data_IF_765702168891
#
_entry.id   IF_765702168891
#
_cell.length_a   1.000
_cell.length_b   1.000
_cell.length_c   1.000
_cell.angle_alpha   90.00
_cell.angle_beta   90.00
_cell.angle_gamma   90.00
#
_symmetry.space_group_name_H-M   'P 1'
#
loop_
_entity.id
_entity.type
_entity.pdbx_description
1 polymer ?
#
# COMPACT_ATOMS: atom_id res chain seq x y z
N UNK A 1 20.65 26.72 -55.26
CA UNK A 1 19.98 25.93 -55.24
C UNK A 1 20.65 25.14 -53.85
N UNK A 2 20.37 25.08 -52.92
CA UNK A 2 21.29 24.23 -51.40
C UNK A 2 20.04 22.85 -51.52
N UNK A 3 20.56 21.82 -51.91
CA UNK A 3 20.40 19.97 -51.79
C UNK A 3 20.43 20.09 -50.48
N UNK A 4 19.94 19.69 -49.48
CA UNK A 4 19.71 19.30 -48.31
C UNK A 4 19.48 17.70 -48.46
N UNK A 5 20.41 17.54 -48.63
CA UNK A 5 20.96 15.79 -48.66
C UNK A 5 20.08 15.39 -47.05
N UNK A 6 19.21 14.61 -47.11
CA UNK A 6 18.17 13.61 -45.59
C UNK A 6 19.99 12.84 -45.87
N UNK A 7 20.83 12.61 -45.04
CA UNK A 7 21.44 11.86 -45.01
C UNK A 7 20.44 10.93 -43.84
N UNK A 8 19.74 9.97 -43.93
CA UNK A 8 18.77 9.02 -43.16
C UNK A 8 20.09 8.25 -42.48
N UNK A 9 20.17 8.42 -41.31
CA UNK A 9 21.50 7.55 -40.48
C UNK A 9 20.68 6.03 -40.57
N UNK A 10 21.69 4.94 -41.46
CA UNK A 10 21.45 4.35 -41.19
C UNK A 10 21.67 2.98 -39.86
N UNK A 11 20.34 2.58 -39.06
CA UNK A 11 20.27 2.01 -37.90
C UNK A 11 21.55 1.34 -37.94
N UNK A 12 22.11 1.18 -37.04
CA UNK A 12 23.45 0.57 -35.87
C UNK A 12 22.97 -0.57 -35.69
N UNK A 13 21.84 -1.39 -35.89
CA UNK A 13 21.44 -2.76 -34.95
C UNK A 13 22.17 -3.19 -35.13
N UNK A 14 23.27 -4.10 -35.68
CA UNK A 14 24.11 -4.84 -35.46
C UNK A 14 25.05 -4.93 -34.63
N UNK A 15 25.24 -3.79 -33.41
CA UNK A 15 26.05 -4.01 -32.21
C UNK A 15 24.96 -4.44 -31.54
N UNK A 16 23.92 -5.03 -31.15
CA UNK A 16 22.99 -4.73 -30.48
C UNK A 16 22.77 -6.54 -30.31
N UNK A 17 23.31 -7.14 -31.43
CA UNK A 17 23.45 -8.47 -31.21
C UNK A 17 23.52 -9.31 -30.09
N UNK A 18 24.34 -8.76 -29.96
CA UNK A 18 25.25 -9.74 -28.61
C UNK A 18 25.68 -8.85 -26.95
N UNK A 19 25.52 -8.76 -26.16
CA UNK A 19 26.45 -8.27 -25.05
C UNK A 19 24.99 -8.47 -24.02
N UNK A 20 25.35 -7.50 -22.69
CA UNK A 20 24.81 -7.86 -21.76
C UNK A 20 23.61 -6.21 -21.71
N UNK A 21 22.34 -6.82 -21.62
CA UNK A 21 21.36 -4.98 -21.64
C UNK A 21 20.49 -5.57 -20.06
N UNK A 22 19.85 -4.37 -20.32
CA UNK A 22 18.88 -4.45 -19.27
C UNK A 22 17.55 -3.51 -19.55
N UNK A 23 16.41 -4.02 -19.42
CA UNK A 23 15.29 -2.92 -19.80
C UNK A 23 15.03 -2.63 -18.29
N UNK A 24 14.07 -1.50 -17.88
CA UNK A 24 13.51 -0.78 -16.56
C UNK A 24 12.36 -0.26 -16.86
N UNK A 25 11.47 -1.10 -16.62
CA UNK A 25 9.79 -0.57 -16.72
C UNK A 25 9.03 -0.58 -15.50
N UNK A 26 8.27 0.01 -15.37
CA UNK A 26 7.22 0.28 -14.04
C UNK A 26 6.47 -1.07 -13.97
N UNK A 27 6.36 -1.73 -14.84
CA UNK A 27 5.49 -3.08 -14.96
C UNK A 27 6.07 -4.08 -14.45
N UNK A 28 7.13 -4.23 -15.25
CA UNK A 28 7.69 -5.48 -14.98
C UNK A 28 9.23 -5.82 -14.19
N UNK A 29 9.63 -4.08 -14.02
CA UNK A 29 10.79 -3.91 -13.10
C UNK A 29 12.27 -3.48 -13.83
N UNK A 30 13.30 -4.40 -13.55
CA UNK A 30 14.55 -4.36 -14.22
C UNK A 30 14.55 -6.12 -14.75
N UNK A 31 14.54 -5.92 -16.00
CA UNK A 31 14.76 -7.68 -16.92
C UNK A 31 16.58 -7.65 -16.90
N UNK A 32 16.79 -8.31 -17.04
CA UNK A 32 18.29 -8.15 -17.29
C UNK A 32 18.65 -9.42 -18.32
N UNK A 33 19.21 -8.74 -19.55
CA UNK A 33 19.41 -9.84 -21.00
C UNK A 33 21.01 -9.99 -20.89
N UNK A 34 21.48 -11.31 -21.39
CA UNK A 34 22.72 -11.46 -22.06
C UNK A 34 22.11 -12.21 -22.96
N UNK A 35 22.41 -11.63 -24.30
CA UNK A 35 22.33 -11.81 -25.57
C UNK A 35 23.99 -12.75 -25.88
N UNK A 36 23.77 -14.19 -27.01
CA UNK A 36 25.60 -14.51 -27.63
C UNK A 36 24.63 -15.59 -28.48
N UNK A 37 25.40 -14.87 -29.88
CA UNK A 37 24.45 -15.84 -30.95
C UNK A 37 23.25 -15.77 -31.09
N UNK A 38 22.79 -16.95 -31.31
CA UNK A 38 20.86 -17.07 -31.54
C UNK A 38 20.06 -17.66 -29.94
N UNK A 39 21.18 -17.23 -28.59
CA UNK A 39 20.40 -17.18 -27.61
C UNK A 39 20.44 -16.17 -27.13
N UNK A 40 19.09 -15.64 -26.02
CA UNK A 40 19.06 -14.52 -25.07
C UNK A 40 19.26 -15.43 -23.54
N UNK A 41 19.40 -15.03 -22.62
CA UNK A 41 19.29 -15.22 -21.22
C UNK A 41 18.65 -14.33 -20.93
N UNK A 42 17.28 -14.48 -20.00
CA UNK A 42 16.76 -13.63 -19.37
C UNK A 42 16.51 -13.97 -17.82
N UNK A 43 17.09 -12.62 -16.66
CA UNK A 43 16.19 -12.63 -15.50
C UNK A 43 15.20 -11.44 -15.29
N UNK A 44 14.37 -11.34 -15.15
CA UNK A 44 13.69 -10.35 -14.36
C UNK A 44 13.17 -10.66 -12.87
N UNK A 45 13.63 -8.76 -12.63
CA UNK A 45 13.55 -8.58 -11.70
C UNK A 45 12.81 -8.90 -10.08
N UNK A 46 11.44 -8.86 -11.14
CA UNK A 46 10.04 -9.03 -10.13
C UNK A 46 9.82 -10.68 -10.14
N UNK A 47 9.53 -10.72 -10.96
CA UNK A 47 9.15 -12.50 -11.47
C UNK A 47 10.41 -13.53 -10.94
N UNK A 48 11.50 -12.93 -11.08
CA UNK A 48 12.53 -13.71 -10.77
C UNK A 48 12.91 -14.65 -11.59
N UNK A 49 12.22 -14.78 -12.55
CA UNK A 49 11.95 -15.97 -13.50
C UNK A 49 13.36 -16.13 -14.23
N UNK A 50 14.14 -17.02 -14.47
CA UNK A 50 15.14 -17.23 -15.09
C UNK A 50 14.84 -17.89 -16.94
N UNK A 51 14.97 -17.49 -17.94
CA UNK A 51 14.64 -18.10 -19.33
C UNK A 51 15.64 -18.18 -20.20
N UNK A 52 15.76 -19.07 -21.13
CA UNK A 52 16.62 -19.40 -21.84
C UNK A 52 15.43 -19.07 -23.39
N UNK A 53 15.95 -17.93 -24.00
CA UNK A 53 15.01 -17.81 -25.39
C UNK A 53 15.84 -18.11 -26.59
N UNK A 54 15.37 -18.42 -27.65
CA UNK A 54 15.86 -18.64 -29.08
C UNK A 54 15.62 -17.30 -29.49
N UNK A 55 16.73 -16.43 -30.74
CA UNK A 55 16.56 -15.61 -31.33
C UNK A 55 16.68 -16.08 -32.08
N UNK A 56 15.71 -15.34 -33.47
CA UNK A 56 15.62 -15.11 -34.59
C UNK A 56 16.05 -13.78 -35.42
N UNK A 57 17.08 -13.67 -35.61
CA UNK A 57 17.75 -12.14 -36.02
C UNK A 57 16.94 -11.48 -37.63
N UNK A 58 16.59 -10.49 -37.82
CA UNK A 58 16.58 -9.72 -38.76
C UNK A 58 17.36 -8.22 -39.16
N UNK A 59 17.30 -7.66 -39.93
CA UNK A 59 17.59 -6.45 -40.46
C UNK A 59 18.00 -5.70 -38.94
N UNK A 60 16.69 -5.31 -38.51
CA UNK A 60 16.88 -4.23 -36.91
C UNK A 60 15.58 -4.61 -36.53
N UNK A 61 15.22 -5.92 -36.27
CA UNK A 61 14.63 -6.35 -35.44
C UNK A 61 15.07 -8.30 -34.83
N UNK A 62 13.84 -8.97 -34.14
CA UNK A 62 14.24 -10.11 -33.94
C UNK A 62 13.16 -11.21 -33.63
N UNK A 63 12.98 -12.03 -33.53
CA UNK A 63 11.97 -13.16 -32.53
C UNK A 63 12.61 -13.88 -31.55
N UNK A 64 12.10 -13.67 -30.59
CA UNK A 64 12.36 -14.69 -28.98
C UNK A 64 11.34 -15.45 -29.10
N UNK A 65 11.79 -16.86 -29.03
CA UNK A 65 10.93 -18.00 -28.55
C UNK A 65 11.34 -18.59 -27.09
N UNK A 66 10.63 -18.94 -26.27
CA UNK A 66 10.88 -19.50 -25.08
C UNK A 66 11.06 -20.92 -25.87
N UNK A 67 12.77 -21.39 -25.00
CA UNK A 67 13.47 -22.42 -25.33
C UNK A 67 13.37 -23.06 -23.96
N UNK A 68 13.90 -22.62 -22.79
CA UNK A 68 13.57 -23.17 -21.41
C UNK A 68 13.19 -22.41 -20.61
N UNK A 69 12.67 -23.10 -19.34
CA UNK A 69 12.42 -22.43 -17.98
C UNK A 69 13.68 -22.75 -17.13
N UNK A 70 14.38 -21.78 -16.75
CA UNK A 70 15.82 -21.90 -16.25
C UNK A 70 15.24 -22.15 -14.48
N UNK A 71 14.44 -21.11 -13.94
CA UNK A 71 14.14 -20.66 -12.88
C UNK A 71 12.54 -20.65 -12.48
N UNK A 72 11.88 -20.89 -11.81
CA UNK A 72 10.29 -20.15 -11.88
C UNK A 72 10.17 -20.77 -10.15
N UNK A 73 10.51 -19.73 -9.36
CA UNK A 73 10.53 -19.46 -8.02
C UNK A 73 9.04 -19.42 -7.40
N UNK A 74 8.16 -18.92 -8.64
CA UNK A 74 6.54 -18.89 -7.83
C UNK A 74 5.72 -19.35 -9.39
N UNK A 75 6.06 -20.27 -9.79
CA UNK A 75 5.40 -21.31 -10.73
C UNK A 75 4.56 -20.51 -11.41
N UNK A 76 4.79 -19.52 -11.95
CA UNK A 76 3.97 -18.87 -12.92
C UNK A 76 3.84 -19.68 -14.12
N UNK A 77 2.47 -19.74 -14.69
CA UNK A 77 2.21 -20.62 -15.60
C UNK A 77 2.68 -19.58 -17.29
N UNK A 78 3.21 -20.19 -17.73
CA UNK A 78 4.23 -19.84 -19.20
C UNK A 78 3.76 -20.93 -20.18
N UNK A 79 2.53 -20.14 -21.44
CA UNK A 79 2.94 -20.78 -22.51
C UNK A 79 4.25 -21.22 -23.31
N UNK A 80 4.48 -22.06 -23.41
CA UNK A 80 5.49 -22.99 -24.20
C UNK A 80 5.58 -22.44 -25.54
N UNK A 81 4.36 -22.34 -26.44
CA UNK A 81 4.17 -21.42 -27.54
C UNK A 81 4.74 -20.13 -27.23
N UNK A 82 4.97 -19.49 -26.98
CA UNK A 82 5.10 -18.09 -26.36
C UNK A 82 6.21 -17.41 -27.53
N UNK A 83 5.93 -16.67 -28.19
CA UNK A 83 7.07 -16.14 -29.47
C UNK A 83 6.58 -14.01 -28.76
N UNK A 84 7.45 -13.65 -28.87
CA UNK A 84 7.61 -12.20 -29.18
C UNK A 84 8.17 -11.65 -30.46
N UNK A 85 7.54 -11.18 -31.41
CA UNK A 85 8.45 -10.44 -32.22
C UNK A 85 8.59 -9.10 -32.11
N UNK A 86 10.39 -8.55 -32.05
CA UNK A 86 10.78 -7.22 -31.90
C UNK A 86 11.32 -6.77 -32.77
N UNK A 87 11.05 -4.72 -32.76
CA UNK A 87 11.61 -4.48 -33.73
C UNK A 87 12.17 -3.47 -33.43
N UNK A 88 13.40 -2.72 -33.73
CA UNK A 88 14.32 -1.91 -33.40
C UNK A 88 13.60 -0.18 -33.84
N UNK A 89 13.35 0.35 -33.06
CA UNK A 89 12.61 2.10 -33.79
C UNK A 89 13.79 2.81 -33.40
N UNK A 90 14.74 3.09 -33.17
CA UNK A 90 15.84 4.09 -32.82
C UNK A 90 16.78 3.67 -31.89
N UNK A 91 17.70 3.94 -32.13
CA UNK A 91 19.36 3.19 -31.71
C UNK A 91 20.10 4.47 -31.34
N UNK A 92 20.84 4.33 -29.96
CA UNK A 92 22.08 5.52 -30.01
C UNK A 92 23.37 4.55 -29.97
N UNK A 93 24.71 4.97 -28.96
CA UNK A 93 25.32 4.47 -29.15
C UNK A 93 25.07 2.97 -28.00
N UNK A 94 24.77 3.62 -27.31
CA UNK A 94 24.11 2.49 -25.70
C UNK A 94 23.07 2.18 -25.79
N UNK A 95 21.99 1.94 -26.28
CA UNK A 95 21.03 1.84 -26.05
C UNK A 95 19.84 1.78 -27.74
N UNK A 96 18.71 1.34 -27.49
CA UNK A 96 18.00 1.16 -28.62
C UNK A 96 16.51 1.18 -27.75
N UNK A 97 15.26 1.96 -28.55
CA UNK A 97 14.25 1.61 -28.86
C UNK A 97 13.38 0.61 -29.36
N UNK A 98 12.71 -0.64 -28.73
CA UNK A 98 12.02 -1.33 -29.32
C UNK A 98 10.53 -1.02 -28.91
N UNK A 99 9.61 -1.85 -30.03
CA UNK A 99 8.35 -2.36 -29.93
C UNK A 99 8.72 -3.71 -29.97
N UNK A 100 7.79 -4.28 -28.91
CA UNK A 100 7.30 -5.72 -28.97
C UNK A 100 6.22 -6.20 -29.15
N UNK A 101 5.78 -6.75 -29.99
CA UNK A 101 4.13 -7.51 -30.19
C UNK A 101 4.49 -9.79 -30.17
N UNK A 102 3.56 -9.22 -29.63
CA UNK A 102 2.90 -11.47 -29.53
C UNK A 102 1.77 -11.82 -29.90
N UNK A 103 1.72 -12.96 -30.68
CA UNK A 103 0.22 -13.52 -31.18
C UNK A 103 -0.88 -13.57 -30.32
N UNK A 104 -0.49 -13.83 -29.05
CA UNK A 104 -1.89 -13.78 -27.95
C UNK A 104 -2.05 -12.46 -27.70
N UNK A 105 -1.59 -11.34 -27.85
CA UNK A 105 -2.44 -10.30 -27.05
C UNK A 105 -2.45 -9.07 -28.17
N UNK A 106 -3.06 -8.21 -28.32
CA UNK A 106 -3.20 -7.21 -28.99
C UNK A 106 -1.97 -6.08 -28.35
N UNK A 107 -1.69 -6.22 -27.24
CA UNK A 107 -0.56 -5.43 -27.09
C UNK A 107 0.38 -5.14 -27.54
N UNK A 108 1.11 -3.98 -27.75
CA UNK A 108 2.33 -3.48 -28.63
C UNK A 108 2.67 -2.78 -27.17
N UNK A 109 4.10 -3.43 -27.00
CA UNK A 109 4.77 -2.61 -25.79
C UNK A 109 5.99 -1.59 -26.28
N UNK A 110 6.24 -0.63 -26.37
CA UNK A 110 7.54 0.08 -26.39
C UNK A 110 8.64 0.10 -25.18
N UNK A 111 9.63 -0.47 -24.81
CA UNK A 111 10.63 -0.10 -24.17
C UNK A 111 12.17 0.25 -24.60
N UNK A 112 12.98 1.34 -23.67
CA UNK A 112 14.11 1.27 -24.25
C UNK A 112 15.38 -0.20 -23.56
N UNK A 113 15.76 -0.68 -23.99
CA UNK A 113 16.83 -1.53 -23.90
C UNK A 113 18.46 -0.67 -24.01
N UNK A 114 18.98 -0.84 -22.82
CA UNK A 114 20.45 -0.19 -22.65
C UNK A 114 21.00 -1.26 -22.80
N UNK A 115 22.42 -1.23 -23.55
CA UNK A 115 23.56 -1.93 -23.28
C UNK A 115 24.11 -1.66 -21.90
N UNK A 116 24.31 -2.68 -21.05
CA UNK A 116 25.12 -2.23 -19.83
C UNK A 116 26.64 -3.29 -20.03
N UNK A 117 27.48 -3.24 -18.69
CA UNK A 117 28.99 -4.04 -18.82
C UNK A 117 28.76 -5.40 -18.33
N UNK A 118 29.40 -6.43 -18.29
CA UNK A 118 29.02 -7.83 -17.45
C UNK A 118 29.54 -7.56 -16.26
N UNK A 119 30.22 -6.84 -15.53
CA UNK A 119 30.91 -6.12 -14.19
C UNK A 119 29.32 -5.98 -14.13
N UNK A 120 28.12 -4.61 -14.36
CA UNK A 120 27.40 -3.97 -13.90
C UNK A 120 26.03 -5.07 -13.98
N UNK A 121 25.76 -5.95 -14.86
CA UNK A 121 24.88 -7.15 -14.93
C UNK A 121 24.85 -7.95 -13.41
N UNK A 122 26.07 -8.29 -13.50
CA UNK A 122 26.31 -9.53 -12.41
C UNK A 122 26.29 -8.50 -10.57
N UNK A 123 26.25 -7.25 -10.94
CA UNK A 123 26.25 -6.53 -9.53
C UNK A 123 24.86 -6.64 -9.29
N UNK A 124 23.77 -6.22 -10.06
CA UNK A 124 22.51 -5.95 -10.30
C UNK A 124 22.19 -7.30 -9.62
N UNK A 125 22.36 -8.46 -10.38
CA UNK A 125 21.81 -9.54 -10.35
C UNK A 125 22.48 -10.09 -8.85
N UNK A 126 23.24 -9.38 -8.71
CA UNK A 126 23.89 -9.71 -6.68
C UNK A 126 22.97 -9.15 -5.94
N UNK A 127 22.83 -7.71 -5.67
CA UNK A 127 21.65 -6.75 -5.60
C UNK A 127 20.42 -7.15 -5.35
N UNK A 128 19.74 -7.97 -6.35
CA UNK A 128 18.29 -8.62 -6.40
C UNK A 128 18.10 -9.63 -5.52
N UNK A 129 19.37 -10.50 -5.63
CA UNK A 129 19.31 -11.58 -4.72
C UNK A 129 19.53 -11.71 -3.05
N UNK A 130 19.64 -10.60 -2.96
CA UNK A 130 19.70 -9.83 -1.34
C UNK A 130 18.69 -9.84 -1.16
N UNK A 131 17.60 -8.88 -1.55
CA UNK A 131 16.66 -8.34 -1.99
C UNK A 131 15.59 -9.63 -1.43
N UNK A 132 15.27 -10.95 -2.42
CA UNK A 132 14.43 -11.70 -2.33
C UNK A 132 14.65 -12.45 -1.17
N UNK A 133 15.40 -12.61 -0.24
CA UNK A 133 15.82 -13.45 0.87
C UNK A 133 14.72 -13.35 2.27
N UNK A 134 14.06 -11.94 1.67
CA UNK A 134 13.57 -11.46 3.96
C UNK A 134 12.46 -10.94 3.36
N UNK A 135 11.78 -10.52 2.35
CA UNK A 135 10.54 -9.61 1.63
C UNK A 135 9.26 -10.73 2.49
N UNK A 136 8.98 -10.02 3.04
CA UNK A 136 7.95 -10.22 3.94
C UNK A 136 6.85 -8.87 4.01
N UNK A 137 5.54 -8.85 3.82
CA UNK A 137 4.55 -7.73 4.21
C UNK A 137 4.92 -7.79 5.93
N UNK A 138 4.81 -8.65 6.88
CA UNK A 138 5.53 -8.52 8.15
C UNK A 138 6.94 -8.15 7.95
N UNK A 139 7.96 -8.64 7.37
CA UNK A 139 9.18 -7.65 7.62
C UNK A 139 9.49 -6.43 8.11
N UNK A 140 9.81 -6.15 9.50
CA UNK A 140 9.84 -5.08 10.27
C UNK A 140 10.71 -3.78 9.44
N UNK A 141 11.20 -4.17 8.90
CA UNK A 141 12.27 -2.98 8.29
C UNK A 141 11.64 -2.70 6.83
N UNK A 142 10.79 -3.40 6.53
CA UNK A 142 10.35 -2.78 4.96
C UNK A 142 8.94 -2.05 5.65
N UNK A 143 8.08 -2.39 6.89
CA UNK A 143 6.97 -1.83 7.50
C UNK A 143 7.76 -0.43 7.77
N UNK A 144 8.72 -0.33 8.74
CA UNK A 144 9.65 0.81 8.73
C UNK A 144 9.47 2.12 7.48
N UNK A 145 10.28 1.60 6.82
CA UNK A 145 10.32 1.90 5.53
C UNK A 145 8.97 3.04 4.71
N UNK A 146 8.58 1.53 4.66
CA UNK A 146 6.87 2.64 3.88
C UNK A 146 6.14 3.71 5.48
N UNK A 147 6.39 3.09 6.60
CA UNK A 147 5.93 4.47 7.30
C UNK A 147 7.10 5.25 7.45
N UNK A 148 8.59 5.42 7.23
CA UNK A 148 8.96 7.23 7.06
C UNK A 148 8.59 6.98 6.17
N UNK A 149 8.59 6.40 4.57
CA UNK A 149 7.82 7.39 3.74
C UNK A 149 6.86 7.97 3.39
N UNK A 150 5.58 6.99 4.10
CA UNK A 150 4.44 8.20 4.84
C UNK A 150 4.58 9.32 5.50
N UNK A 151 5.32 9.27 6.48
CA UNK A 151 5.79 10.04 7.58
C UNK A 151 6.06 11.40 6.96
N UNK A 152 6.93 11.45 6.06
CA UNK A 152 7.73 12.00 4.95
C UNK A 152 6.02 12.60 4.23
N UNK A 153 5.94 12.19 3.64
CA UNK A 153 4.61 12.78 2.81
C UNK A 153 3.82 13.76 3.54
N UNK A 154 3.23 13.54 4.90
CA UNK A 154 2.41 14.37 6.28
C UNK A 154 3.27 15.04 6.28
N UNK A 155 4.76 15.64 6.59
CA UNK A 155 5.50 16.39 6.96
C UNK A 155 5.87 17.30 5.53
N UNK A 156 5.79 17.32 4.24
CA UNK A 156 6.15 17.66 3.78
C UNK A 156 4.94 18.68 2.68
N UNK A 157 3.38 18.18 2.92
CA UNK A 157 2.64 19.37 2.14
C UNK A 157 2.07 20.42 3.23
N UNK A 158 1.73 21.10 2.04
CA UNK A 158 0.83 22.16 2.57
C UNK A 158 -0.19 21.60 3.02
N UNK A 159 -0.50 21.89 4.72
CA UNK A 159 -1.47 21.91 5.73
C UNK A 159 -2.45 22.47 5.46
N UNK A 160 -2.94 23.37 4.33
CA UNK A 160 -3.95 24.02 4.58
C UNK A 160 -5.15 23.28 4.07
N UNK A 161 -4.75 22.34 3.68
CA UNK A 161 -6.48 21.24 2.58
C UNK A 161 -6.43 19.81 3.43
N UNK A 162 -5.65 19.37 4.24
CA UNK A 162 -5.82 18.06 5.07
C UNK A 162 -6.77 17.49 4.96
N UNK A 163 -7.26 17.03 4.16
CA UNK A 163 -8.72 15.79 4.21
C UNK A 163 -8.97 14.52 4.06
N UNK A 164 -9.85 13.88 3.50
CA UNK A 164 -9.40 12.24 3.00
C UNK A 164 -8.76 11.94 2.16
N UNK A 165 -9.16 12.80 0.96
CA UNK A 165 -7.84 12.81 0.06
C UNK A 165 -6.51 12.69 0.00
N UNK A 166 -6.15 13.58 1.10
CA UNK A 166 -4.55 13.62 1.31
C UNK A 166 -4.45 12.88 2.25
N UNK A 167 -4.82 11.89 2.83
CA UNK A 167 -5.01 10.74 3.53
C UNK A 167 -4.58 9.49 1.90
N UNK A 168 -5.72 9.27 1.51
CA UNK A 168 -5.46 8.88 0.24
C UNK A 168 -4.34 8.60 -0.51
N UNK A 169 -3.77 10.10 -0.63
CA UNK A 169 -2.64 10.31 -1.58
C UNK A 169 -1.45 10.08 -1.03
N UNK A 170 -0.92 10.56 0.55
CA UNK A 170 0.09 9.81 0.93
C UNK A 170 0.37 8.41 0.97
N UNK A 171 -0.64 7.44 1.04
CA UNK A 171 -0.65 6.21 1.04
C UNK A 171 -0.64 5.47 -0.28
N UNK A 172 -1.42 6.24 -1.34
CA UNK A 172 -0.71 5.94 -2.60
C UNK A 172 0.70 6.31 -3.10
N UNK A 173 1.16 7.74 -2.77
CA UNK A 173 2.11 7.70 -3.02
C UNK A 173 3.40 7.00 -2.45
N UNK A 174 3.15 6.63 -1.36
CA UNK A 174 4.03 5.57 0.20
C UNK A 174 3.96 3.98 -0.87
N UNK A 175 3.22 3.65 -1.08
CA UNK A 175 3.10 2.16 -1.81
C UNK A 175 3.69 2.09 -3.47
N UNK A 176 3.62 3.26 -4.02
CA UNK A 176 4.13 3.36 -5.16
C UNK A 176 5.88 3.40 -5.18
N UNK A 177 6.33 4.30 -3.58
CA UNK A 177 7.95 4.37 -3.72
C UNK A 177 8.17 2.84 -3.48
N UNK A 178 7.57 1.87 -3.16
CA UNK A 178 7.69 0.55 -2.99
C UNK A 178 7.05 -0.40 -3.61
N UNK A 179 6.48 -0.24 -4.75
CA UNK A 179 5.78 -1.02 -5.63
C UNK A 179 6.87 -2.42 -5.90
N UNK A 180 8.01 -2.25 -6.35
CA UNK A 180 9.08 -3.48 -6.51
C UNK A 180 8.75 -4.38 -5.74
N UNK A 181 8.81 -4.10 -4.02
CA UNK A 181 9.01 -4.94 -3.44
C UNK A 181 7.44 -5.96 -3.28
N UNK A 182 6.58 -4.60 -3.18
CA UNK A 182 4.78 -5.36 -3.26
C UNK A 182 4.61 -6.42 -4.01
N UNK A 183 4.95 -5.86 -5.82
CA UNK A 183 5.00 -6.60 -6.35
C UNK A 183 5.63 -7.99 -6.07
N UNK A 184 6.82 -7.90 -5.67
CA UNK A 184 7.43 -9.34 -5.42
C UNK A 184 6.99 -9.72 -3.98
N UNK A 185 6.20 -9.46 -3.43
CA UNK A 185 5.48 -9.82 -2.06
C UNK A 185 4.28 -10.63 -2.38
N UNK A 186 3.45 -10.05 -3.79
CA UNK A 186 2.09 -10.61 -4.48
C UNK A 186 2.27 -11.39 -5.34
N UNK A 187 3.85 -11.96 -5.73
CA UNK A 187 4.25 -13.03 -6.60
C UNK A 187 4.47 -14.07 -5.71
N UNK A 188 4.92 -14.04 -4.77
CA UNK A 188 5.06 -15.21 -3.59
C UNK A 188 3.23 -15.74 -3.35
N UNK A 189 2.30 -15.38 -3.53
CA UNK A 189 1.20 -15.90 -3.20
C UNK A 189 0.70 -16.39 -4.96
N UNK A 190 0.44 -17.91 -4.43
CA UNK A 190 0.09 -18.71 -5.32
C UNK A 190 -0.97 -19.54 -5.70
N UNK A 191 -1.89 -18.50 -4.82
CA UNK A 191 -3.42 -18.79 -4.87
C UNK A 191 -4.25 -18.82 -6.39
N UNK A 192 -3.56 -18.69 -6.85
CA UNK A 192 -4.41 -17.89 -8.06
C UNK A 192 -5.22 -16.57 -7.73
N UNK A 193 -5.43 -15.77 -6.87
CA UNK A 193 -5.96 -14.74 -6.71
C UNK A 193 -6.09 -14.04 -7.70
N UNK A 194 -6.88 -13.09 -8.35
CA UNK A 194 -6.93 -12.27 -8.96
C UNK A 194 -6.27 -10.69 -8.83
N UNK A 195 -5.35 -10.39 -9.69
CA UNK A 195 -4.32 -9.45 -9.27
C UNK A 195 -4.47 -8.14 -8.67
N UNK A 196 -5.98 -7.86 -8.82
CA UNK A 196 -6.41 -6.69 -8.08
C UNK A 196 -6.79 -6.99 -7.05
N UNK A 197 -7.71 -8.12 -6.66
CA UNK A 197 -8.28 -8.50 -5.05
C UNK A 197 -7.06 -8.62 -3.81
N UNK A 198 -5.47 -9.33 -5.01
CA UNK A 198 -4.78 -9.65 -4.20
C UNK A 198 -4.19 -7.60 -3.90
N UNK A 199 -3.94 -7.46 -4.68
CA UNK A 199 -3.14 -6.12 -4.88
C UNK A 199 -4.01 -5.45 -3.38
N UNK A 200 -5.20 -5.01 -3.29
CA UNK A 200 -6.31 -4.62 -2.07
C UNK A 200 -6.16 -4.92 -1.09
N UNK A 201 -6.04 -6.38 -0.98
CA UNK A 201 -5.44 -6.91 0.35
C UNK A 201 -4.21 -6.66 1.16
N UNK A 202 -3.21 -6.61 0.23
CA UNK A 202 -1.76 -5.94 0.34
C UNK A 202 -1.97 -5.08 1.44
N UNK A 203 -2.51 -4.51 -0.01
CA UNK A 203 -2.64 -2.72 0.66
C UNK A 203 -3.53 -2.38 1.70
N UNK A 204 -4.72 -3.18 2.31
CA UNK A 204 -4.91 -3.08 3.47
C UNK A 204 -4.33 -3.65 4.55
N UNK A 205 -3.81 -4.36 4.31
CA UNK A 205 -2.68 -5.00 5.54
C UNK A 205 -1.51 -4.25 5.76
N UNK A 206 -1.09 -3.81 4.81
CA UNK A 206 0.14 -2.79 5.16
C UNK A 206 -0.11 -1.83 5.92
N UNK A 207 -1.09 -0.87 5.14
CA UNK A 207 -1.96 0.03 5.47
C UNK A 207 -1.97 0.05 7.42
N UNK A 208 -2.35 -1.66 7.60
CA UNK A 208 -3.19 -1.46 9.14
C UNK A 208 -2.02 -1.89 10.24
N UNK A 209 -0.74 -2.60 9.61
CA UNK A 209 0.41 -3.01 10.40
C UNK A 209 1.09 -1.45 10.03
N UNK A 210 1.63 -0.66 9.62
CA UNK A 210 2.44 0.75 10.10
C UNK A 210 1.70 1.70 10.47
N UNK A 211 0.47 1.81 10.44
CA UNK A 211 -0.51 2.22 11.40
C UNK A 211 0.30 2.77 12.89
N UNK A 212 0.51 1.31 13.75
CA UNK A 212 0.99 2.14 15.17
C UNK A 212 2.63 2.81 14.72
N UNK A 213 3.37 2.38 13.96
CA UNK A 213 4.93 3.14 14.00
C UNK A 213 4.52 4.59 13.21
N UNK A 214 3.22 4.79 12.38
CA UNK A 214 3.43 6.37 12.29
C UNK A 214 2.39 6.78 13.27
N UNK A 215 1.93 6.07 14.22
CA UNK A 215 0.98 6.67 15.49
C UNK A 215 1.88 7.22 16.42
N UNK A 216 3.20 6.27 16.46
CA UNK A 216 4.45 6.42 17.57
C UNK A 216 5.68 7.17 17.17
N UNK A 217 5.55 7.32 15.80
CA UNK A 217 6.82 7.87 15.67
C UNK A 217 6.93 9.26 14.75
N UNK A 218 5.19 9.58 14.21
CA UNK A 218 5.05 10.52 13.45
C UNK A 218 4.15 11.47 13.99
N UNK A 219 4.40 12.85 14.32
CA UNK A 219 3.79 13.76 14.92
C UNK A 219 2.46 14.17 14.41
N UNK A 220 2.90 14.33 13.22
CA UNK A 220 1.94 15.11 11.56
C UNK A 220 1.05 14.35 11.86
N UNK A 221 1.26 12.69 11.91
CA UNK A 221 0.36 11.38 11.74
C UNK A 221 -0.68 11.78 12.88
N UNK A 222 0.32 11.66 13.43
CA UNK A 222 -0.76 11.51 14.71
C UNK A 222 -1.83 12.55 15.28
N UNK A 223 -0.92 14.05 15.00
CA UNK A 223 -2.39 15.22 15.30
C UNK A 223 -3.24 15.17 14.13
N UNK A 224 -3.33 14.64 12.81
CA UNK A 224 -4.01 14.48 12.04
C UNK A 224 -4.93 13.04 12.34
N UNK A 225 -4.70 12.21 12.94
CA UNK A 225 -5.56 11.40 13.52
C UNK A 225 -6.29 11.55 14.53
N UNK A 226 -5.71 12.33 15.59
CA UNK A 226 -5.97 12.95 16.83
C UNK A 226 -7.45 13.89 16.37
N UNK A 227 -7.13 14.80 15.45
CA UNK A 227 -8.14 16.24 14.53
C UNK A 227 -9.28 15.51 13.83
N UNK A 228 -8.98 14.40 13.33
CA UNK A 228 -9.96 13.68 12.24
C UNK A 228 -11.25 13.25 13.77
N UNK A 229 -10.18 12.37 14.88
CA UNK A 229 -11.02 11.95 16.03
C UNK A 229 -11.93 12.60 16.52
N UNK A 230 -11.22 14.13 17.18
CA UNK A 230 -11.72 15.24 18.09
C UNK A 230 -12.94 15.95 16.64
N UNK A 231 -12.59 16.18 15.42
CA UNK A 231 -13.72 16.77 14.74
C UNK A 231 -15.05 16.06 14.61
N UNK A 232 -14.87 14.57 14.75
CA UNK A 232 -16.10 13.24 14.79
C UNK A 232 -16.42 13.61 15.62
N UNK A 233 -16.29 13.85 17.02
CA UNK A 233 -16.87 13.83 18.50
C UNK A 233 -17.31 15.50 18.52
N UNK A 234 -16.58 16.62 18.15
CA UNK A 234 -17.54 17.47 17.98
C UNK A 234 -18.84 17.66 16.82
N UNK A 235 -18.76 17.08 16.04
CA UNK A 235 -19.76 16.69 15.18
C UNK A 235 -20.81 15.92 16.26
N UNK A 236 -20.37 14.70 16.81
CA UNK A 236 -21.68 14.14 17.04
C UNK A 236 -22.48 14.73 18.16
N UNK A 237 -21.58 15.36 18.71
CA UNK A 237 -22.05 16.74 20.47
C UNK A 237 -22.33 17.66 19.96
N UNK A 238 -22.43 18.19 18.61
CA UNK A 238 -22.57 19.49 18.50
C UNK A 238 -23.96 20.15 19.10
N UNK A 239 -24.92 19.11 19.44
CA UNK A 239 -26.57 19.35 20.13
C UNK A 239 -26.51 19.26 21.63
N UNK A 240 -25.34 18.99 21.82
CA UNK A 240 -25.64 18.44 23.39
C UNK A 240 -25.82 19.24 24.24
N UNK A 241 -26.52 20.06 25.49
CA UNK A 241 -27.51 21.30 26.27
C UNK A 241 -28.18 19.83 27.43
N UNK A 242 -28.39 21.40 28.05
CA UNK A 242 -29.52 20.86 29.17
C UNK A 242 -30.59 20.47 29.44
N UNK A 243 -31.34 21.40 28.03
CA UNK A 243 -32.56 20.70 28.14
C UNK A 243 -32.84 19.40 27.89
N UNK A 244 -31.81 18.80 26.74
CA UNK A 244 -31.89 17.37 26.16
C UNK A 244 -32.00 16.72 27.47
N UNK A 245 -31.22 16.84 28.48
CA UNK A 245 -31.09 15.93 29.52
C UNK A 245 -32.35 16.41 30.92
N UNK A 246 -32.76 17.18 30.76
CA UNK A 246 -34.04 17.68 31.30
C UNK A 246 -34.85 16.79 30.95
N UNK A 247 -35.05 16.57 29.61
CA UNK A 247 -35.98 15.87 28.80
C UNK A 247 -35.95 14.46 29.17
N UNK A 248 -34.97 14.04 29.04
CA UNK A 248 -34.73 12.38 29.14
C UNK A 248 -34.54 11.91 30.61
N UNK A 249 -34.28 12.53 31.36
CA UNK A 249 -34.39 12.57 32.54
C UNK A 249 -35.84 12.34 33.27
N UNK A 250 -37.14 13.22 32.79
CA UNK A 250 -38.46 13.09 32.44
C UNK A 250 -39.03 11.58 32.07
N UNK A 251 -38.04 11.28 30.90
CA UNK A 251 -38.64 10.14 30.22
C UNK A 251 -38.34 9.03 30.89
N UNK A 252 -37.22 9.30 31.78
CA UNK A 252 -36.56 7.64 32.38
C UNK A 252 -37.38 7.73 33.65
N UNK A 253 -37.99 8.82 34.29
CA UNK A 253 -38.70 8.53 35.01
C UNK A 253 -39.65 7.61 35.22
N UNK A 254 -41.01 7.75 33.89
CA UNK A 254 -41.75 7.19 33.71
C UNK A 254 -41.16 5.90 32.71
N UNK A 255 -40.73 5.44 32.04
CA UNK A 255 -40.15 4.59 31.55
C UNK A 255 -38.56 4.17 31.51
N UNK A 256 -37.95 3.28 32.59
CA UNK A 256 -36.86 2.50 32.35
C UNK A 256 -36.36 1.92 31.21
N UNK A 257 -35.77 2.62 30.02
CA UNK A 257 -35.32 2.05 28.64
C UNK A 257 -33.60 2.07 28.47
N UNK A 258 -32.87 1.35 28.01
CA UNK A 258 -31.65 1.26 27.71
C UNK A 258 -31.33 2.41 26.69
N UNK A 259 -31.34 2.48 26.02
CA UNK A 259 -32.36 3.50 24.59
C UNK A 259 -31.98 5.04 25.41
N UNK A 260 -32.76 5.13 26.01
CA UNK A 260 -33.07 6.66 27.00
C UNK A 260 -31.68 7.05 28.07
N UNK A 261 -31.15 6.16 28.94
CA UNK A 261 -30.13 6.02 29.78
C UNK A 261 -28.78 6.38 28.58
N UNK A 262 -28.40 5.76 27.24
CA UNK A 262 -27.61 5.92 26.01
C UNK A 262 -27.86 7.25 25.73
N UNK A 263 -28.83 7.45 25.37
CA UNK A 263 -29.33 8.91 24.69
C UNK A 263 -28.58 10.27 25.93
N UNK A 264 -28.94 9.82 27.55
CA UNK A 264 -28.34 10.95 28.60
C UNK A 264 -27.07 10.81 28.76
N UNK A 265 -26.22 9.64 28.21
CA UNK A 265 -24.92 9.52 28.60
C UNK A 265 -24.30 10.01 27.33
N UNK A 266 -24.61 10.03 26.31
CA UNK A 266 -24.61 10.63 24.98
C UNK A 266 -24.26 12.43 25.74
N UNK A 267 -25.58 12.50 25.56
CA UNK A 267 -25.69 14.17 26.04
C UNK A 267 -24.84 14.72 26.86
N UNK A 268 -24.51 13.82 28.30
CA UNK A 268 -23.47 14.38 29.18
C UNK A 268 -22.13 14.48 28.83
N UNK A 269 -21.74 13.26 27.85
CA UNK A 269 -20.36 13.41 27.26
C UNK A 269 -20.43 14.72 26.28
N UNK A 270 -21.62 15.16 25.60
CA UNK A 270 -21.24 16.60 24.63
C UNK A 270 -21.29 17.40 25.94
N UNK A 271 -21.68 17.26 27.36
CA UNK A 271 -21.55 18.56 28.27
C UNK A 271 -20.15 18.73 29.30
N UNK A 272 -19.66 17.62 28.70
CA UNK A 272 -18.35 17.21 29.61
C UNK A 272 -18.54 16.78 30.96
N UNK A 273 -19.67 16.08 31.13
CA UNK A 273 -20.13 15.46 32.42
C UNK A 273 -20.10 14.58 32.60
N UNK A 274 -18.45 13.85 32.70
CA UNK A 274 -18.11 12.31 32.47
C UNK A 274 -18.82 11.64 33.97
N UNK A 275 -19.42 12.43 35.23
CA UNK A 275 -19.25 11.76 36.39
C UNK A 275 -21.36 11.06 35.68
N UNK A 276 -21.87 11.91 35.11
CA UNK A 276 -23.06 11.55 35.01
C UNK A 276 -23.28 10.46 33.71
N UNK A 277 -22.43 10.87 32.73
CA UNK A 277 -22.08 9.75 31.81
C UNK A 277 -21.77 8.62 32.32
N UNK A 278 -21.28 8.50 33.28
CA UNK A 278 -20.39 7.18 33.53
C UNK A 278 -21.73 6.54 34.47
N UNK A 279 -22.34 6.90 35.19
CA UNK A 279 -24.06 6.25 35.81
C UNK A 279 -24.84 6.08 35.06
N UNK A 280 -25.11 6.74 34.05
CA UNK A 280 -26.21 6.53 32.83
C UNK A 280 -25.25 4.75 32.14
N UNK A 281 -24.09 4.97 31.85
CA UNK A 281 -23.33 4.09 31.29
C UNK A 281 -23.48 2.95 32.41
N UNK A 282 -23.50 2.65 33.10
CA UNK A 282 -23.50 2.00 34.30
C UNK A 282 -24.42 1.33 34.50
N UNK A 283 -25.83 1.85 34.46
CA UNK A 283 -27.22 1.43 34.39
C UNK A 283 -27.17 0.93 32.83
N UNK A 284 -27.15 1.33 31.70
CA UNK A 284 -26.76 0.62 30.63
C UNK A 284 -26.32 -0.97 30.58
N UNK A 285 -25.07 -1.23 31.67
CA UNK A 285 -24.51 -2.42 31.67
C UNK A 285 -25.48 -3.20 32.65
N UNK A 286 -26.44 -2.64 33.78
CA UNK A 286 -27.24 -3.54 33.63
C UNK A 286 -28.60 -4.22 33.73
N UNK A 287 -28.65 -3.10 32.30
CA UNK A 287 -29.84 -4.10 31.11
C UNK A 287 -29.06 -4.76 30.43
N UNK A 288 -27.82 -4.89 29.30
CA UNK A 288 -27.14 -5.37 28.89
C UNK A 288 -25.50 -5.39 28.98
N UNK A 289 -24.84 -6.12 29.28
CA UNK A 289 -23.42 -5.71 29.88
C UNK A 289 -22.66 -6.12 28.88
N UNK A 290 -22.97 -6.69 27.67
CA UNK A 290 -22.60 -6.01 26.34
C UNK A 290 -22.88 -5.29 25.08
N UNK A 291 -23.78 -4.23 25.37
CA UNK A 291 -24.45 -3.10 24.96
C UNK A 291 -22.87 -2.58 24.21
N UNK A 292 -22.23 -2.50 22.63
CA UNK A 292 -21.27 -1.93 21.90
C UNK A 292 -21.43 -0.04 22.44
N UNK A 293 -22.46 0.03 22.32
CA UNK A 293 -22.67 1.79 22.13
C UNK A 293 -22.41 2.24 23.40
N UNK A 294 -23.33 1.40 24.84
CA UNK A 294 -22.41 1.78 25.91
C UNK A 294 -20.92 1.79 26.22
N UNK A 295 -20.40 0.92 25.64
CA UNK A 295 -19.06 0.45 25.84
C UNK A 295 -18.32 1.57 24.75
N UNK A 296 -18.39 1.92 23.74
CA UNK A 296 -18.20 3.26 23.06
C UNK A 296 -17.73 4.41 24.24
N UNK A 297 -19.51 4.76 24.36
CA UNK A 297 -19.31 5.73 25.35
C UNK A 297 -18.63 5.97 26.64
N UNK A 298 -18.06 4.40 27.27
CA UNK A 298 -17.69 4.46 28.15
C UNK A 298 -16.03 4.75 27.98
N UNK A 299 -15.55 4.05 26.47
CA UNK A 299 -14.17 4.50 26.33
C UNK A 299 -14.13 5.93 25.89
N UNK A 300 -15.05 6.85 25.76
CA UNK A 300 -15.13 8.52 25.40
C UNK A 300 -14.94 8.63 26.72
N UNK A 301 -15.97 8.72 27.83
CA UNK A 301 -15.64 8.96 29.43
C UNK A 301 -14.30 8.98 29.77
N UNK A 302 -13.55 7.54 29.37
CA UNK A 302 -12.42 7.68 30.35
C UNK A 302 -11.38 8.64 29.71
N UNK A 303 -11.48 8.40 27.84
CA UNK A 303 -10.41 9.61 27.77
C UNK A 303 -10.64 11.09 28.03
N UNK A 304 -12.07 11.23 28.00
CA UNK A 304 -12.39 12.75 28.81
C UNK A 304 -12.04 12.91 30.30
N UNK A 305 -11.76 12.14 31.23
CA UNK A 305 -10.75 11.97 32.42
C UNK A 305 -9.62 11.66 32.23
N UNK A 306 -8.98 11.41 31.24
CA UNK A 306 -7.85 11.06 31.12
C UNK A 306 -7.50 10.06 31.71
N UNK A 307 -7.85 9.01 31.84
CA UNK A 307 -7.92 7.72 31.83
C UNK A 307 -7.32 7.11 31.02
N UNK A 308 -6.49 7.14 30.06
CA UNK A 308 -5.84 6.85 28.51
C UNK A 308 -6.04 5.23 27.94
N UNK A 309 -5.08 4.81 28.80
CA UNK A 309 -5.14 3.06 29.61
C UNK A 309 -5.97 2.22 29.07
N UNK A 310 -6.86 2.55 30.09
CA UNK A 310 -7.87 1.90 30.29
C UNK A 310 -9.23 2.23 28.86
N UNK A 311 -9.27 3.23 28.74
CA UNK A 311 -10.03 3.97 27.12
C UNK A 311 -9.52 2.95 26.10
N UNK A 312 -8.29 2.69 26.58
CA UNK A 312 -7.42 1.95 25.02
C UNK A 312 -8.04 0.43 25.08
N UNK A 313 -7.78 -0.05 26.03
CA UNK A 313 -8.42 -1.49 26.64
C UNK A 313 -9.78 -1.77 26.45
N UNK A 314 -10.53 -0.84 26.57
CA UNK A 314 -11.79 -0.41 25.94
C UNK A 314 -12.54 -0.47 24.67
N UNK A 315 -11.16 0.10 23.75
CA UNK A 315 -11.51 0.06 22.81
C UNK A 315 -10.89 -1.28 21.81
N UNK A 316 -9.93 -2.15 22.33
CA UNK A 316 -9.25 -3.46 22.07
C UNK A 316 -10.85 -4.28 22.26
N UNK A 317 -11.27 -4.59 23.62
CA UNK A 317 -12.33 -5.29 23.78
C UNK A 317 -13.50 -5.19 22.80
N UNK A 318 -13.51 -4.14 22.63
CA UNK A 318 -15.16 -3.89 21.48
C UNK A 318 -14.52 -4.10 20.32
N UNK A 319 -13.29 -4.42 19.81
CA UNK A 319 -12.28 -4.64 18.24
C UNK A 319 -12.70 -6.41 18.27
N UNK A 320 -12.42 -6.51 19.47
CA UNK A 320 -12.41 -8.03 19.62
C UNK A 320 -14.21 -8.52 19.19
N UNK A 321 -14.70 -7.58 19.76
CA UNK A 321 -16.60 -8.26 20.04
C UNK A 321 -17.10 -8.15 18.36
N UNK A 322 -16.29 -6.76 17.94
CA UNK A 322 -17.31 -6.10 16.73
C UNK A 322 -16.48 -6.70 15.45
N UNK A 323 -15.35 -6.80 15.66
CA UNK A 323 -14.41 -7.18 14.42
C UNK A 323 -13.69 -6.01 13.88
N UNK A 324 -14.17 -5.00 14.29
CA UNK A 324 -13.76 -3.43 13.62
C UNK A 324 -12.13 -3.70 13.92
N UNK A 325 -11.44 -3.48 12.49
CA UNK A 325 -9.99 -2.81 12.69
C UNK A 325 -9.38 -2.09 12.70
N UNK A 326 -10.81 -1.00 12.78
CA UNK A 326 -10.11 0.65 13.09
C UNK A 326 -10.31 0.89 14.57
N UNK A 327 -10.89 0.14 15.32
CA UNK A 327 -10.77 0.42 16.62
C UNK A 327 -9.24 -0.11 17.37
N UNK A 328 -8.27 -0.91 17.20
CA UNK A 328 -7.23 -0.83 17.51
C UNK A 328 -6.01 0.18 17.25
N UNK A 329 -6.06 0.63 16.45
CA UNK A 329 -5.56 2.26 15.57
C UNK A 329 -6.31 3.43 16.78
N UNK A 330 -7.42 3.39 17.10
CA UNK A 330 -7.60 4.41 18.41
C UNK A 330 -7.18 4.18 19.46
N UNK A 331 -6.86 3.03 20.03
CA UNK A 331 -6.63 2.41 20.64
C UNK A 331 -5.21 3.03 20.90
N UNK A 332 -4.32 2.27 20.00
CA UNK A 332 -2.82 3.14 20.01
C UNK A 332 -2.63 4.67 19.68
N UNK A 333 -3.61 5.28 19.43
CA UNK A 333 -3.45 6.72 19.66
C UNK A 333 -3.67 7.30 20.95
N UNK A 334 -4.86 6.93 21.55
CA UNK A 334 -4.96 7.01 22.75
C UNK A 334 -3.76 6.81 24.05
N UNK A 335 -3.19 5.37 23.60
CA UNK A 335 -2.11 5.13 24.37
C UNK A 335 -0.87 5.96 24.13
N UNK A 336 -1.08 6.43 22.91
CA UNK A 336 0.18 7.48 22.89
C UNK A 336 -0.12 9.02 23.93
N UNK A 337 -1.32 9.24 23.49
CA UNK A 337 -1.92 10.11 25.12
C UNK A 337 -1.64 10.28 26.01
N UNK A 338 -1.52 9.29 26.93
CA UNK A 338 -0.93 8.97 27.71
C UNK A 338 0.22 9.17 27.91
N UNK A 339 1.25 9.04 26.83
CA UNK A 339 2.81 9.62 27.00
C UNK A 339 3.11 10.88 26.98
N UNK A 340 2.26 11.66 26.54
CA UNK A 340 2.13 13.40 26.40
C UNK A 340 1.85 13.70 27.62
#
# INVERSE_FOLDING_TARGET
>A
MISIVALGQKKECDQFREGYFKIEDSITGVSLLHRFGNKQKEYNSISKMKLELSVEWSACGYKLRLDKIVDNPYDIDLDTQFSIDVAMLETTENSYLQKSTSPFSDMVIQTSVQRITEEEYHEILTQQKKIDRSLSIDDPTFKKEVAESMCNCFSEEDKTNIDQSFFANCVAKSILNHQEQLISIALQDTTGTDPEILGRRLGEELVLTVQKDLIYDCDEYFNFLDGIKKEGENKRFAKANQKITDSLSYLIEDNQELSLYRSRAENYLGLRDYENAEKDIDACFVFDPTDIQAKMLYALVLEGKEEYEKAADQYMEISEITGNKFLPIIAELTKRKAKM
#
